data_IF_571444813996
#
_entry.id   IF_571444813996
#
_cell.length_a   1.000
_cell.length_b   1.000
_cell.length_c   1.000
_cell.angle_alpha   90.00
_cell.angle_beta   90.00
_cell.angle_gamma   90.00
#
_symmetry.space_group_name_H-M   'P 1'
#
loop_
_entity.id
_entity.type
_entity.pdbx_description
1 polymer ?
#
# COMPACT_ATOMS: atom_id res chain seq x y z
N UNK A 1 2.84 37.30 79.02
CA UNK A 1 3.51 37.62 78.19
C UNK A 1 3.08 37.26 76.73
N UNK A 2 1.77 36.87 76.54
CA UNK A 2 1.26 36.28 75.60
C UNK A 2 1.89 35.79 73.91
N UNK A 3 2.10 34.53 73.29
CA UNK A 3 2.13 34.71 71.96
C UNK A 3 1.20 33.96 71.55
N UNK A 4 0.24 34.37 70.77
CA UNK A 4 -1.29 33.81 69.96
C UNK A 4 -0.56 33.01 68.96
N UNK A 5 -1.05 31.58 68.26
CA UNK A 5 -0.55 31.24 67.17
C UNK A 5 -2.17 31.45 66.38
N UNK A 6 -1.86 32.14 65.38
CA UNK A 6 -2.69 32.25 64.02
C UNK A 6 -2.78 31.06 63.29
N UNK A 7 -4.00 30.69 63.33
CA UNK A 7 -4.27 29.32 62.63
C UNK A 7 -4.60 30.02 61.09
N UNK A 8 -4.02 29.88 60.26
CA UNK A 8 -4.32 30.12 58.37
C UNK A 8 -5.10 29.24 58.06
N UNK A 9 -6.59 29.54 57.76
CA UNK A 9 -7.63 28.21 57.21
C UNK A 9 -7.67 28.78 55.58
N UNK A 10 -6.89 28.44 54.93
CA UNK A 10 -6.78 28.53 53.42
C UNK A 10 -7.76 27.96 53.03
N UNK A 11 -9.05 28.68 52.04
CA UNK A 11 -10.24 28.37 51.63
C UNK A 11 -10.08 27.87 49.96
N UNK A 12 -10.17 26.50 49.96
CA UNK A 12 -9.55 26.33 48.40
C UNK A 12 -10.76 26.58 47.85
N UNK A 13 -11.04 27.87 47.02
CA UNK A 13 -11.44 27.49 45.19
C UNK A 13 -11.94 26.73 44.37
N UNK A 14 -12.30 25.93 44.30
CA UNK A 14 -12.93 24.65 42.79
C UNK A 14 -13.00 25.45 42.34
N UNK A 15 -12.10 25.58 41.35
CA UNK A 15 -12.37 26.57 40.24
C UNK A 15 -13.14 25.18 39.29
N UNK A 16 -13.77 25.15 38.99
CA UNK A 16 -14.81 24.35 38.01
C UNK A 16 -14.26 24.63 36.47
N UNK A 17 -13.71 24.31 36.00
CA UNK A 17 -13.24 24.26 34.60
C UNK A 17 -14.33 23.77 34.05
N UNK A 18 -14.81 24.11 33.04
CA UNK A 18 -15.92 23.73 31.73
C UNK A 18 -15.03 22.70 30.98
N UNK A 19 -15.90 21.39 31.20
CA UNK A 19 -16.19 20.35 30.37
C UNK A 19 -16.00 20.53 28.67
N UNK A 20 -14.86 20.44 28.78
CA UNK A 20 -14.74 21.00 26.96
C UNK A 20 -15.64 19.55 26.17
N UNK A 21 -16.37 20.08 25.18
CA UNK A 21 -17.25 19.05 24.20
C UNK A 21 -16.14 18.24 24.16
N UNK A 22 -16.07 16.63 24.77
CA UNK A 22 -15.16 15.42 24.10
C UNK A 22 -16.12 14.77 22.78
N UNK A 23 -16.18 15.64 21.51
CA UNK A 23 -17.02 15.32 20.48
C UNK A 23 -16.21 16.45 19.36
N UNK A 24 -14.58 16.21 19.67
CA UNK A 24 -14.36 17.00 18.06
C UNK A 24 -14.46 15.64 17.38
N UNK A 25 -15.28 15.82 15.67
CA UNK A 25 -14.82 15.10 14.46
C UNK A 25 -14.09 15.61 14.13
N UNK A 26 -12.98 14.36 13.50
CA UNK A 26 -11.55 14.57 12.86
C UNK A 26 -12.10 14.95 11.77
N UNK A 27 -11.21 15.80 11.03
CA UNK A 27 -11.68 16.34 9.85
C UNK A 27 -11.57 15.18 8.59
N UNK A 28 -12.50 15.27 7.38
CA UNK A 28 -11.99 14.03 6.40
C UNK A 28 -10.78 14.57 5.88
N UNK A 29 -9.78 13.56 5.39
CA UNK A 29 -8.86 13.65 4.78
C UNK A 29 -9.20 14.02 3.34
N UNK A 30 -8.11 14.31 2.26
CA UNK A 30 -8.95 14.51 0.72
C UNK A 30 -9.44 13.30 -0.25
N UNK A 31 -8.49 12.02 0.71
CA UNK A 31 -9.24 10.85 -0.23
C UNK A 31 -10.97 10.67 0.40
N UNK A 32 -11.23 10.80 1.61
CA UNK A 32 -12.41 11.02 1.95
C UNK A 32 -13.00 11.76 1.35
N UNK A 33 -12.88 12.83 1.52
CA UNK A 33 -13.46 14.07 0.57
C UNK A 33 -13.79 13.84 -0.54
N UNK A 34 -13.72 12.75 -1.43
CA UNK A 34 -14.11 12.35 -2.76
C UNK A 34 -15.38 11.45 -2.24
N UNK A 35 -15.62 11.11 -1.53
CA UNK A 35 -16.62 9.94 -1.34
C UNK A 35 -18.16 10.55 -1.89
N UNK A 36 -18.31 11.77 -1.94
CA UNK A 36 -19.85 12.35 -1.83
C UNK A 36 -19.90 12.31 -3.80
N UNK A 37 -18.53 12.74 -4.41
CA UNK A 37 -18.07 12.66 -5.96
C UNK A 37 -18.19 11.60 -6.72
N UNK A 38 -17.61 10.38 -5.75
CA UNK A 38 -17.68 9.24 -6.05
C UNK A 38 -18.74 8.21 -6.66
N UNK A 39 -19.80 8.76 -5.31
CA UNK A 39 -20.84 8.46 -4.95
C UNK A 39 -21.86 8.36 -6.05
N UNK A 40 -21.70 10.00 -6.47
CA UNK A 40 -22.74 10.23 -7.42
C UNK A 40 -22.24 9.72 -9.10
N UNK A 41 -20.85 9.45 -9.18
CA UNK A 41 -20.60 9.08 -10.20
C UNK A 41 -20.40 8.07 -10.84
N UNK A 42 -20.34 6.89 -9.38
CA UNK A 42 -19.94 5.52 -9.53
C UNK A 42 -20.86 4.89 -8.68
N UNK A 43 -22.15 4.75 -8.70
CA UNK A 43 -22.73 4.44 -7.74
C UNK A 43 -23.23 2.82 -7.02
N UNK A 44 -22.59 1.76 -7.84
CA UNK A 44 -22.61 0.81 -8.19
C UNK A 44 -21.61 0.19 -7.77
N UNK A 45 -20.30 1.29 -7.76
CA UNK A 45 -18.45 0.69 -7.44
C UNK A 45 -18.46 0.98 -5.53
N UNK A 46 -19.33 2.25 -5.05
CA UNK A 46 -19.76 2.51 -3.91
C UNK A 46 -20.06 1.99 -2.99
N UNK A 47 -21.61 1.23 -3.59
CA UNK A 47 -22.41 0.76 -2.71
C UNK A 47 -22.24 -0.60 -2.79
N UNK A 48 -20.90 -1.60 -3.42
CA UNK A 48 -21.08 -2.53 -3.66
C UNK A 48 -20.76 -3.58 -2.12
N UNK A 49 -19.89 -2.73 -1.55
CA UNK A 49 -19.92 -3.78 -0.24
C UNK A 49 -20.30 -3.07 0.65
N UNK A 50 -22.07 -2.27 0.70
CA UNK A 50 -22.20 -1.59 2.03
C UNK A 50 -23.07 -2.10 2.79
N UNK A 51 -23.33 -3.49 2.74
CA UNK A 51 -23.26 -3.99 4.08
C UNK A 51 -21.80 -4.36 4.98
N UNK A 52 -21.24 -4.24 4.22
CA UNK A 52 -20.12 -4.43 5.73
C UNK A 52 -19.71 -2.94 6.61
N UNK A 53 -20.21 -2.08 5.23
CA UNK A 53 -20.04 -0.81 6.13
C UNK A 53 -21.28 -0.49 7.30
N UNK A 54 -22.16 -1.17 6.85
CA UNK A 54 -24.15 -0.70 7.74
C UNK A 54 -23.69 -1.65 8.78
N UNK A 55 -22.76 -2.65 8.62
CA UNK A 55 -22.23 -3.84 10.05
C UNK A 55 -21.33 -2.82 11.02
N UNK A 56 -20.42 -2.27 10.04
CA UNK A 56 -19.35 -1.22 11.05
C UNK A 56 -20.35 -0.26 11.68
N UNK A 57 -21.00 0.62 11.14
CA UNK A 57 -21.95 1.25 11.55
C UNK A 57 -22.71 1.13 13.00
N UNK A 58 -23.62 -0.04 12.61
CA UNK A 58 -24.45 -0.28 13.54
C UNK A 58 -23.60 -0.67 15.05
N UNK A 59 -22.47 -1.62 15.05
CA UNK A 59 -21.66 -2.00 15.69
C UNK A 59 -20.94 -0.59 16.35
N UNK A 60 -20.40 -0.13 15.92
CA UNK A 60 -19.69 1.04 16.31
C UNK A 60 -20.60 1.99 17.34
N UNK A 61 -21.66 2.10 16.85
CA UNK A 61 -22.89 3.10 17.42
C UNK A 61 -23.75 2.16 18.62
N UNK A 62 -23.24 0.98 19.05
CA UNK A 62 -24.01 0.14 19.65
C UNK A 62 -23.04 0.00 20.74
N UNK A 63 -21.78 -0.58 20.55
CA UNK A 63 -20.59 -0.85 21.74
C UNK A 63 -20.26 0.07 22.41
N UNK A 64 -19.89 -0.53 23.62
CA UNK A 64 -19.30 0.88 24.49
C UNK A 64 -18.49 0.07 25.26
N UNK A 65 -17.50 -0.84 24.65
CA UNK A 65 -15.65 -1.53 25.08
C UNK A 65 -15.03 -1.25 23.91
N UNK A 66 -13.93 -0.44 24.50
CA UNK A 66 -13.40 0.50 23.80
C UNK A 66 -12.08 -1.20 22.49
N UNK A 67 -12.03 -2.46 23.77
CA UNK A 67 -11.30 -3.30 22.92
C UNK A 67 -12.17 -3.71 21.95
N UNK A 68 -13.47 -4.35 22.67
CA UNK A 68 -14.59 -4.91 21.92
C UNK A 68 -14.68 -4.01 20.51
N UNK A 69 -14.73 -2.76 20.28
CA UNK A 69 -14.53 -1.48 18.96
C UNK A 69 -13.36 -1.89 18.43
N UNK A 70 -12.50 -2.27 18.67
CA UNK A 70 -11.09 -2.29 17.72
C UNK A 70 -11.11 -3.69 17.44
N UNK A 71 -11.15 -4.90 18.38
CA UNK A 71 -11.34 -5.67 17.39
C UNK A 71 -12.84 -6.08 16.82
N UNK A 72 -13.37 -5.33 16.21
CA UNK A 72 -14.69 -5.01 15.15
C UNK A 72 -13.91 -4.04 14.79
N UNK A 73 -13.27 -2.82 14.59
CA UNK A 73 -12.53 -2.61 13.54
C UNK A 73 -11.76 -3.35 12.55
N UNK A 74 -10.62 -4.46 13.57
CA UNK A 74 -9.99 -4.84 12.27
C UNK A 74 -10.82 -5.93 11.63
N UNK A 75 -12.07 -6.34 12.31
CA UNK A 75 -12.68 -7.70 11.53
C UNK A 75 -13.01 -7.33 10.44
N UNK A 76 -13.86 -5.93 10.85
CA UNK A 76 -14.31 -5.28 9.66
C UNK A 76 -13.83 -5.21 8.24
N UNK A 77 -12.51 -4.48 8.53
CA UNK A 77 -11.32 -4.40 7.40
C UNK A 77 -11.21 -5.78 6.88
N UNK A 78 -10.91 -6.63 7.77
CA UNK A 78 -10.57 -8.02 7.33
C UNK A 78 -11.60 -8.37 6.41
N UNK A 79 -13.00 -8.76 6.86
CA UNK A 79 -14.26 -9.14 5.93
C UNK A 79 -14.15 -8.36 4.86
N UNK A 80 -13.99 -6.89 4.74
CA UNK A 80 -14.04 -5.62 3.33
C UNK A 80 -13.17 -6.32 2.20
N UNK A 81 -11.37 -6.93 2.96
CA UNK A 81 -10.38 -7.33 2.29
C UNK A 81 -11.22 -8.57 1.50
N UNK A 82 -11.21 -9.68 2.40
CA UNK A 82 -11.64 -10.90 1.91
C UNK A 82 -12.98 -11.22 1.09
N UNK A 83 -13.80 -10.15 1.24
CA UNK A 83 -15.12 -9.62 0.07
C UNK A 83 -14.64 -9.23 -1.20
N UNK A 84 -13.63 -8.31 -1.17
CA UNK A 84 -13.03 -8.13 -2.32
C UNK A 84 -12.30 -8.99 -3.13
N UNK A 85 -11.54 -9.71 -2.17
CA UNK A 85 -10.74 -10.89 -2.68
C UNK A 85 -11.84 -11.62 -3.59
N UNK A 86 -12.90 -12.27 -2.68
CA UNK A 86 -13.56 -13.09 -3.58
C UNK A 86 -14.58 -12.78 -4.61
N UNK A 87 -14.81 -11.49 -4.75
CA UNK A 87 -15.59 -10.37 -6.13
C UNK A 87 -15.17 -10.49 -7.14
N UNK A 88 -13.52 -10.27 -6.84
CA UNK A 88 -12.86 -10.20 -8.04
C UNK A 88 -12.38 -11.23 -8.63
N UNK A 89 -11.83 -12.30 -7.81
CA UNK A 89 -11.62 -13.83 -8.36
C UNK A 89 -12.99 -15.10 -8.87
N UNK A 90 -14.47 -14.32 -8.15
CA UNK A 90 -15.59 -14.30 -9.35
C UNK A 90 -15.82 -13.94 -10.50
N UNK A 91 -14.94 -12.95 -10.84
CA UNK A 91 -15.15 -12.24 -12.35
C UNK A 91 -15.52 -11.23 -12.26
N UNK A 92 -15.74 -10.79 -11.25
CA UNK A 92 -15.86 -9.05 -10.96
C UNK A 92 -14.41 -8.30 -11.29
N UNK A 93 -14.05 -8.45 -11.84
CA UNK A 93 -12.45 -7.28 -12.04
C UNK A 93 -12.44 -6.59 -12.03
N UNK A 94 -12.45 -5.38 -10.84
CA UNK A 94 -12.59 -4.70 -10.48
C UNK A 94 -11.72 -4.25 -8.75
N UNK A 95 -11.18 -2.98 -9.17
CA UNK A 95 -10.18 -3.06 -8.06
C UNK A 95 -10.81 -1.70 -6.68
N UNK A 96 -11.85 -0.87 -7.66
CA UNK A 96 -12.40 0.48 -7.04
C UNK A 96 -13.05 -0.04 -5.91
N UNK A 97 -14.30 -0.83 -5.56
CA UNK A 97 -15.01 -1.22 -4.62
C UNK A 97 -14.31 -1.63 -3.46
N UNK A 98 -12.99 -1.96 -3.24
CA UNK A 98 -12.41 -2.19 -1.68
C UNK A 98 -11.84 -0.96 -1.46
N UNK A 99 -11.44 0.04 -2.22
CA UNK A 99 -10.51 1.43 -2.35
C UNK A 99 -11.58 2.53 -1.34
N UNK A 100 -13.20 2.90 -2.46
CA UNK A 100 -14.35 3.47 -1.87
C UNK A 100 -15.06 2.80 -0.60
N UNK A 101 -15.06 1.28 -0.32
CA UNK A 101 -15.78 1.32 0.97
C UNK A 101 -14.61 1.19 2.07
N UNK A 102 -13.45 1.10 1.66
CA UNK A 102 -12.09 1.46 2.88
C UNK A 102 -12.11 2.78 3.31
N UNK A 103 -12.64 3.86 2.31
CA UNK A 103 -12.75 4.90 2.74
C UNK A 103 -13.86 5.50 3.42
N UNK A 104 -14.73 4.65 2.68
CA UNK A 104 -16.57 4.77 3.61
C UNK A 104 -16.15 4.54 5.10
N UNK A 105 -15.66 3.42 5.27
CA UNK A 105 -15.65 3.14 6.97
C UNK A 105 -14.78 3.99 7.50
N UNK A 106 -13.53 4.31 7.30
CA UNK A 106 -12.96 5.37 7.56
C UNK A 106 -13.52 6.64 8.04
N UNK A 107 -13.99 7.55 7.17
CA UNK A 107 -15.41 8.07 7.10
C UNK A 107 -16.13 7.92 8.31
N UNK A 108 -16.86 7.11 8.40
CA UNK A 108 -17.67 6.72 9.16
C UNK A 108 -17.29 6.89 10.91
N UNK A 109 -16.13 5.93 11.10
CA UNK A 109 -15.63 6.37 12.39
C UNK A 109 -14.62 7.96 12.98
N UNK A 110 -14.73 8.32 11.70
CA UNK A 110 -14.16 9.36 11.71
C UNK A 110 -15.58 10.53 12.47
N UNK A 111 -16.75 10.21 12.29
CA UNK A 111 -17.42 11.53 12.29
C UNK A 111 -19.21 10.82 12.49
N UNK A 112 -19.38 9.86 12.79
CA UNK A 112 -20.11 9.33 13.71
C UNK A 112 -19.96 9.08 15.03
N UNK A 113 -21.04 8.81 15.65
CA UNK A 113 -20.98 9.23 16.98
C UNK A 113 -21.11 7.58 17.42
N UNK A 114 -19.36 7.59 18.53
CA UNK A 114 -19.58 6.28 19.07
C UNK A 114 -20.34 5.90 20.28
N UNK A 115 -20.85 4.42 20.47
CA UNK A 115 -21.57 4.06 21.51
C UNK A 115 -21.13 4.66 22.89
N UNK A 116 -19.59 5.12 23.23
CA UNK A 116 -19.30 5.12 24.40
C UNK A 116 -18.17 6.77 24.24
N UNK A 117 -18.06 7.54 24.55
CA UNK A 117 -16.69 8.67 25.23
C UNK A 117 -15.63 8.00 24.46
N UNK A 118 -15.82 8.47 23.32
CA UNK A 118 -13.69 8.24 22.58
C UNK A 118 -12.83 9.17 22.47
N UNK A 119 -11.65 8.98 23.33
CA UNK A 119 -10.69 9.69 22.73
C UNK A 119 -10.38 9.65 21.57
N UNK A 120 -9.45 10.72 21.17
CA UNK A 120 -8.31 10.94 19.49
C UNK A 120 -7.80 9.70 19.43
N UNK A 121 -6.93 9.67 20.41
CA UNK A 121 -5.82 8.21 19.93
C UNK A 121 -6.67 7.24 19.85
N UNK A 122 -7.59 6.73 20.46
CA UNK A 122 -8.56 5.51 20.53
C UNK A 122 -9.27 5.55 19.11
N UNK A 123 -9.43 6.40 18.75
CA UNK A 123 -9.95 6.51 17.28
C UNK A 123 -8.73 6.72 16.00
N UNK A 124 -7.77 6.97 16.31
CA UNK A 124 -6.79 7.11 15.55
C UNK A 124 -6.31 4.94 15.44
N UNK A 125 -6.33 4.19 16.86
CA UNK A 125 -6.34 2.97 16.85
C UNK A 125 -7.26 2.21 15.95
N UNK A 126 -8.54 2.50 16.18
CA UNK A 126 -9.33 2.41 14.79
C UNK A 126 -9.64 2.20 13.76
N UNK A 127 -8.98 3.34 13.10
CA UNK A 127 -8.45 4.26 12.09
C UNK A 127 -7.63 3.45 10.95
N UNK A 128 -6.32 2.64 11.77
CA UNK A 128 -5.00 2.41 11.71
C UNK A 128 -5.78 0.62 11.31
N UNK A 129 -6.25 0.04 12.70
CA UNK A 129 -6.85 -1.29 12.58
C UNK A 129 -7.55 -1.42 10.86
N UNK A 130 -8.76 -0.03 10.60
CA UNK A 130 -9.27 -0.65 9.09
C UNK A 130 -8.13 -0.15 8.27
N UNK A 131 -7.46 0.79 8.36
CA UNK A 131 -6.16 0.89 7.47
C UNK A 131 -5.67 -0.63 6.86
N UNK A 132 -4.75 -1.41 8.36
CA UNK A 132 -4.29 -2.40 7.77
C UNK A 132 -5.06 -3.52 7.78
N UNK A 133 -5.96 -3.74 8.06
CA UNK A 133 -6.58 -5.14 7.80
C UNK A 133 -7.39 -5.06 6.63
N UNK A 134 -7.53 -4.05 6.07
CA UNK A 134 -8.64 -3.67 4.67
C UNK A 134 -7.41 -4.07 3.35
N UNK A 135 -6.05 -4.04 3.75
CA UNK A 135 -4.98 -4.30 2.84
C UNK A 135 -4.55 -5.60 2.81
N UNK A 136 -5.05 -6.63 3.51
CA UNK A 136 -4.56 -8.13 3.62
C UNK A 136 -3.34 -7.86 4.51
N UNK A 137 -2.88 -7.34 5.16
CA UNK A 137 -1.56 -7.26 5.74
C UNK A 137 -1.92 -8.14 7.17
N UNK A 138 -3.08 -8.36 7.28
CA UNK A 138 -3.35 -9.25 8.60
C UNK A 138 -3.62 -10.46 7.59
N UNK A 139 -3.76 -11.05 6.56
CA UNK A 139 -4.27 -12.37 5.84
C UNK A 139 -3.07 -12.85 5.31
N UNK A 140 -2.00 -12.29 5.15
CA UNK A 140 -0.76 -13.09 4.91
C UNK A 140 -0.51 -14.63 5.31
N UNK A 141 -1.26 -15.87 4.90
CA UNK A 141 -1.22 -17.07 5.34
C UNK A 141 -0.80 -18.06 4.58
N UNK A 142 0.02 -18.95 4.33
CA UNK A 142 0.20 -19.95 3.59
C UNK A 142 -0.02 -21.11 4.04
N UNK A 143 -0.41 -22.16 2.88
CA UNK A 143 -0.73 -23.33 3.12
C UNK A 143 0.25 -24.06 4.22
N UNK A 144 0.14 -24.97 5.06
CA UNK A 144 1.51 -25.88 5.54
C UNK A 144 1.89 -26.50 4.25
N UNK A 145 1.53 -26.95 3.49
CA UNK A 145 1.74 -28.01 2.25
C UNK A 145 2.32 -27.01 1.18
N UNK A 146 2.09 -25.86 1.10
CA UNK A 146 2.28 -24.76 0.32
C UNK A 146 4.29 -24.85 0.52
N UNK A 147 4.77 -25.27 -1.20
CA UNK A 147 5.95 -25.47 -1.25
C UNK A 147 6.95 -24.29 -1.65
N UNK A 148 6.25 -23.38 -2.84
CA UNK A 148 6.97 -22.05 -2.87
C UNK A 148 5.67 -21.38 -2.50
N UNK A 149 6.61 -20.09 -1.89
CA UNK A 149 5.78 -19.12 -0.94
C UNK A 149 5.78 -17.55 -2.09
N UNK A 150 5.14 -16.97 -1.98
CA UNK A 150 5.46 -15.79 -2.94
C UNK A 150 4.31 -14.70 -2.06
N UNK A 151 4.97 -13.62 -1.77
CA UNK A 151 4.25 -12.62 -1.49
C UNK A 151 4.56 -11.03 -2.84
N UNK A 152 3.10 -10.76 -2.86
CA UNK A 152 2.77 -9.89 -3.97
C UNK A 152 2.69 -8.62 -3.71
N UNK A 153 2.91 -7.45 -3.30
CA UNK A 153 1.97 -6.27 -3.66
C UNK A 153 1.53 -5.49 -5.17
N UNK A 154 0.14 -4.87 -4.85
CA UNK A 154 -0.02 -4.28 -5.61
C UNK A 154 -0.75 -2.42 -4.99
N UNK A 155 -1.26 -1.60 -5.65
CA UNK A 155 -1.49 -0.66 -5.45
C UNK A 155 -2.89 -0.34 -5.16
N UNK A 156 -3.29 0.56 -5.09
CA UNK A 156 -4.58 1.38 -4.86
C UNK A 156 -4.95 2.31 -6.00
N UNK A 157 -5.80 2.51 -6.49
CA UNK A 157 -6.14 3.30 -7.45
C UNK A 157 -5.62 4.84 -7.11
N UNK A 158 -5.58 5.76 -8.33
CA UNK A 158 -4.42 7.21 -7.88
C UNK A 158 -5.16 8.37 -8.85
N UNK A 159 -4.59 9.43 -8.99
CA UNK A 159 -5.12 10.36 -10.02
C UNK A 159 -6.25 10.30 -9.93
N UNK A 160 -7.25 10.76 -8.63
CA UNK A 160 -9.00 10.85 -8.58
C UNK A 160 -9.50 11.49 -8.90
N UNK A 161 -8.55 13.19 -8.87
CA UNK A 161 -8.82 14.22 -8.86
C UNK A 161 -8.81 14.46 -10.47
N UNK A 162 -8.37 13.71 -11.33
CA UNK A 162 -8.54 13.58 -12.84
C UNK A 162 -9.52 12.76 -13.41
N UNK A 163 -9.44 11.86 -12.63
CA UNK A 163 -10.68 10.28 -13.20
C UNK A 163 -11.02 10.02 -12.00
N UNK A 164 -11.96 10.30 -11.12
CA UNK A 164 -12.69 9.53 -10.02
C UNK A 164 -12.96 8.20 -10.09
N UNK A 165 -12.88 7.70 -11.37
CA UNK A 165 -13.28 6.35 -12.00
C UNK A 165 -12.06 5.64 -12.36
N UNK A 166 -10.80 6.10 -12.12
CA UNK A 166 -9.97 5.20 -12.45
C UNK A 166 -9.49 4.06 -11.28
N UNK A 167 -9.13 2.87 -12.21
CA UNK A 167 -8.96 1.90 -11.65
C UNK A 167 -7.32 1.45 -12.21
N UNK A 168 -6.82 0.74 -11.19
CA UNK A 168 -4.86 0.02 -11.02
C UNK A 168 -5.32 -1.00 -11.00
N UNK A 169 -4.72 -1.97 -12.55
CA UNK A 169 -4.33 -2.72 -12.79
C UNK A 169 -3.63 -3.64 -11.98
N UNK A 170 -2.57 -3.02 -10.93
CA UNK A 170 -1.61 -3.66 -10.06
C UNK A 170 -2.43 -4.18 -8.78
N UNK A 171 -3.78 -3.14 -8.28
CA UNK A 171 -4.75 -3.42 -7.39
C UNK A 171 -5.78 -4.64 -7.27
N UNK A 172 -5.93 -4.50 -9.10
CA UNK A 172 -6.96 -6.37 -9.61
C UNK A 172 -5.84 -7.23 -9.67
N UNK A 173 -5.02 -6.91 -10.01
CA UNK A 173 -3.54 -8.32 -9.97
C UNK A 173 -3.25 -8.74 -8.10
N UNK A 174 -3.48 -7.96 -7.19
CA UNK A 174 -3.37 -8.25 -5.90
C UNK A 174 -4.72 -9.15 -5.57
N UNK A 175 -5.64 -8.11 -5.60
CA UNK A 175 -7.07 -9.31 -5.41
C UNK A 175 -7.33 -10.46 -5.69
N UNK A 176 -7.07 -10.59 -7.39
CA UNK A 176 -7.41 -11.71 -8.49
C UNK A 176 -6.14 -12.49 -7.47
N UNK A 177 -5.03 -12.26 -6.83
CA UNK A 177 -3.91 -13.63 -6.87
C UNK A 177 -3.70 -13.61 -5.25
N UNK A 178 -4.73 -13.40 -4.54
CA UNK A 178 -4.91 -13.23 -3.06
C UNK A 178 -4.88 -14.81 -2.68
N UNK A 179 -4.36 -15.36 -2.20
CA UNK A 179 -4.49 -17.29 -1.87
C UNK A 179 -4.80 -18.11 -3.14
N UNK A 180 -3.97 -17.75 -4.30
CA UNK A 180 -3.69 -18.15 -5.53
C UNK A 180 -3.06 -19.46 -5.14
N UNK A 181 -3.72 -21.08 -5.55
CA UNK A 181 -2.59 -22.28 -5.80
C UNK A 181 -2.55 -22.00 -7.27
N UNK A 182 -0.93 -22.68 -7.61
CA UNK A 182 -0.90 -23.29 -8.70
C UNK A 182 0.19 -24.45 -8.62
N UNK A 183 0.45 -25.21 -9.34
CA UNK A 183 1.32 -26.47 -9.13
C UNK A 183 2.65 -26.40 -10.42
N UNK A 184 3.75 -26.55 -10.44
CA UNK A 184 4.72 -25.63 -11.08
C UNK A 184 6.15 -26.61 -10.68
N UNK A 185 6.72 -27.19 -11.75
CA UNK A 185 7.46 -28.30 -11.69
C UNK A 185 7.27 -29.38 -10.44
N UNK A 186 6.51 -29.40 -10.04
CA UNK A 186 5.82 -30.62 -9.30
C UNK A 186 5.41 -30.38 -7.85
N UNK A 187 5.97 -29.20 -7.44
CA UNK A 187 6.12 -28.03 -6.12
C UNK A 187 4.11 -27.67 -6.36
N UNK A 188 3.61 -27.31 -5.09
CA UNK A 188 3.03 -26.70 -4.79
C UNK A 188 3.33 -25.48 -4.16
N UNK A 189 2.71 -24.02 -4.88
CA UNK A 189 2.77 -22.96 -4.99
C UNK A 189 1.56 -22.18 -4.77
N UNK A 190 1.87 -21.07 -3.86
CA UNK A 190 0.86 -20.43 -3.07
C UNK A 190 1.34 -18.99 -3.18
N UNK A 191 0.88 -17.78 -3.91
CA UNK A 191 0.79 -15.97 -3.57
C UNK A 191 -0.42 -15.46 -2.51
N UNK A 192 -0.03 -14.99 -1.64
CA UNK A 192 -0.35 -14.12 -0.99
C UNK A 192 -0.38 -12.73 -0.69
N UNK A 193 -0.96 -11.29 -0.95
CA UNK A 193 -0.81 -10.38 -2.16
C UNK A 193 -1.52 -9.06 -0.57
N UNK A 194 -0.91 -8.18 -0.82
CA UNK A 194 -1.17 -6.73 0.01
C UNK A 194 -1.22 -5.91 -0.71
N UNK A 195 -2.15 -4.79 -0.44
CA UNK A 195 -2.58 -3.72 -0.90
C UNK A 195 -1.92 -2.18 -0.51
N UNK A 196 -1.14 -1.48 -1.26
CA UNK A 196 0.07 -0.61 -1.03
C UNK A 196 -0.60 1.31 -1.31
N UNK A 197 -0.99 1.76 -0.57
CA UNK A 197 -1.48 3.00 -0.32
C UNK A 197 -1.07 3.83 -1.34
N UNK A 198 -0.94 4.86 -2.37
CA UNK A 198 -0.76 5.76 -2.88
C UNK A 198 -0.17 7.00 -2.28
N UNK A 199 0.54 7.06 -0.97
CA UNK A 199 0.86 8.16 -0.08
C UNK A 199 2.03 8.35 0.40
N UNK A 200 2.71 9.33 0.27
CA UNK A 200 4.12 9.30 1.01
C UNK A 200 4.13 9.56 1.94
N UNK A 201 3.18 9.33 2.86
CA UNK A 201 3.44 10.01 4.45
C UNK A 201 3.67 8.38 4.94
N UNK A 202 2.67 7.28 4.32
CA UNK A 202 2.78 5.66 4.62
C UNK A 202 4.15 5.29 4.63
N UNK A 203 5.23 5.51 3.06
CA UNK A 203 6.59 5.13 3.36
C UNK A 203 7.55 6.01 4.00
N UNK A 204 7.31 6.92 4.12
CA UNK A 204 7.94 8.20 5.12
C UNK A 204 7.92 7.39 6.51
N UNK A 205 7.09 6.90 7.03
CA UNK A 205 6.84 5.78 8.63
C UNK A 205 7.29 4.25 8.54
N UNK A 206 7.54 4.36 7.39
CA UNK A 206 7.98 2.91 7.33
C UNK A 206 7.44 1.65 6.94
N UNK A 207 6.13 2.30 6.24
CA UNK A 207 5.06 0.89 5.69
C UNK A 207 5.75 -0.26 5.05
N UNK A 208 7.10 -0.36 4.42
CA UNK A 208 7.13 -1.20 3.58
C UNK A 208 7.92 -2.18 4.21
N UNK A 209 9.43 -0.93 4.88
CA UNK A 209 10.03 -2.08 5.99
C UNK A 209 9.00 -2.79 7.36
N UNK A 210 8.13 -1.84 7.83
CA UNK A 210 7.24 -2.73 8.61
C UNK A 210 6.74 -4.19 8.21
N UNK A 211 5.99 -3.94 6.93
CA UNK A 211 5.80 -5.48 5.94
C UNK A 211 6.97 -6.45 5.86
N UNK A 212 8.18 -6.05 5.51
CA UNK A 212 8.62 -7.11 4.56
C UNK A 212 10.18 -7.18 5.91
N UNK A 213 9.77 -7.09 6.97
CA UNK A 213 10.96 -7.18 7.69
C UNK A 213 10.77 -8.55 8.62
N UNK A 214 9.42 -8.74 8.60
CA UNK A 214 9.37 -10.06 9.50
C UNK A 214 9.46 -11.08 8.15
N UNK A 215 9.22 -11.03 6.95
CA UNK A 215 8.94 -11.87 5.62
C UNK A 215 10.74 -12.16 5.78
N UNK A 216 11.47 -11.20 5.15
CA UNK A 216 13.35 -11.34 5.65
C UNK A 216 13.83 -11.94 6.14
N UNK A 217 13.46 -11.46 7.45
CA UNK A 217 14.50 -12.35 8.75
C UNK A 217 13.90 -13.62 9.11
N UNK A 218 12.87 -13.89 8.38
CA UNK A 218 12.39 -15.40 8.98
C UNK A 218 12.25 -16.10 7.88
N UNK A 219 12.88 -15.88 6.64
CA UNK A 219 12.73 -16.06 5.13
C UNK A 219 11.28 -17.07 4.89
N UNK A 220 10.79 -16.63 5.08
CA UNK A 220 9.21 -17.03 4.80
C UNK A 220 8.43 -16.94 3.65
N UNK A 221 8.72 -16.94 2.65
CA UNK A 221 8.75 -16.73 1.34
C UNK A 221 9.95 -17.10 0.51
N UNK A 222 9.83 -17.39 -0.64
CA UNK A 222 10.46 -17.59 -1.61
C UNK A 222 10.82 -16.84 -2.87
N UNK A 223 9.81 -16.09 -2.53
CA UNK A 223 9.97 -14.82 -4.21
C UNK A 223 8.90 -13.43 -3.08
N UNK A 224 9.61 -12.38 -3.44
CA UNK A 224 8.65 -10.88 -3.71
C UNK A 224 8.69 -10.44 -4.66
N UNK A 225 7.45 -9.83 -5.14
CA UNK A 225 6.79 -9.40 -6.24
C UNK A 225 6.32 -7.68 -6.05
N UNK A 226 6.73 -6.93 -6.42
CA UNK A 226 5.61 -5.53 -6.34
C UNK A 226 5.54 -5.04 -7.85
N UNK A 227 4.34 -4.79 -8.04
CA UNK A 227 3.10 -4.71 -9.00
C UNK A 227 2.96 -3.20 -9.36
N UNK A 228 2.84 -2.29 -10.09
CA UNK A 228 2.28 -1.02 -10.48
C UNK A 228 2.07 -0.97 -11.67
N UNK A 229 0.94 0.07 -11.88
CA UNK A 229 0.33 0.73 -13.08
C UNK A 229 1.88 1.20 -13.82
N UNK A 230 2.26 0.93 -14.92
CA UNK A 230 2.94 1.45 -15.60
C UNK A 230 2.79 2.01 -17.16
N UNK A 231 3.06 1.63 -18.33
CA UNK A 231 3.12 2.32 -19.33
C UNK A 231 2.51 1.79 -20.52
N UNK A 232 3.41 1.14 -21.67
CA UNK A 232 2.58 0.99 -22.59
C UNK A 232 2.91 -0.97 -22.74
N UNK A 233 3.93 -1.15 -22.65
CA UNK A 233 4.27 -2.74 -22.33
C UNK A 233 4.28 -2.99 -20.75
N UNK A 234 4.66 -4.64 -20.41
CA UNK A 234 5.60 -4.92 -19.44
C UNK A 234 6.59 -4.82 -18.71
N UNK A 235 7.39 -3.90 -17.75
CA UNK A 235 8.82 -3.38 -17.52
C UNK A 235 8.95 -4.47 -16.50
N UNK A 236 10.40 -5.17 -15.98
CA UNK A 236 11.00 -6.00 -15.17
C UNK A 236 11.91 -4.82 -14.79
N UNK A 237 11.61 -3.79 -13.52
CA UNK A 237 12.47 -2.70 -13.33
C UNK A 237 13.86 -3.11 -13.23
N UNK A 238 15.01 -2.83 -13.66
CA UNK A 238 16.31 -3.32 -13.15
C UNK A 238 16.94 -2.62 -12.33
N UNK A 239 16.91 -1.25 -12.63
CA UNK A 239 17.48 -0.68 -11.06
C UNK A 239 16.47 0.52 -10.78
N UNK A 240 15.97 0.00 -9.94
CA UNK A 240 15.54 1.16 -8.46
C UNK A 240 16.40 2.22 -8.17
N UNK A 241 15.97 3.15 -8.29
CA UNK A 241 16.74 4.54 -7.55
C UNK A 241 15.88 4.56 -6.36
N UNK A 242 16.98 5.79 -5.64
CA UNK A 242 16.80 6.23 -4.05
C UNK A 242 15.78 7.40 -4.25
N UNK A 243 16.25 8.29 -5.43
CA UNK A 243 15.30 9.52 -5.12
C UNK A 243 14.32 9.55 -5.91
N UNK A 244 13.10 10.54 -4.65
CA UNK A 244 11.90 10.76 -5.23
C UNK A 244 12.42 11.98 -6.46
N UNK A 245 11.54 12.09 -7.42
CA UNK A 245 11.80 13.31 -8.63
C UNK A 245 10.65 13.75 -9.74
N UNK A 246 9.43 12.70 -8.60
CA UNK A 246 8.69 13.65 -9.87
C UNK A 246 7.94 14.25 -9.19
N UNK A 247 7.20 15.45 -9.92
CA UNK A 247 6.73 16.41 -9.63
C UNK A 247 4.77 16.34 -9.52
N UNK A 248 4.36 15.28 -9.29
CA UNK A 248 3.05 14.97 -9.00
C UNK A 248 2.91 14.73 -7.65
N UNK A 249 1.53 14.73 -7.21
CA UNK A 249 1.11 14.90 -6.08
C UNK A 249 0.93 13.15 -5.66
N UNK A 250 0.62 12.65 -4.40
CA UNK A 250 -0.22 11.42 -3.99
C UNK A 250 -1.43 12.05 -3.64
N UNK A 251 -2.28 10.65 -3.10
CA UNK A 251 -3.67 10.80 -3.12
C UNK A 251 -4.25 11.55 -2.15
N UNK A 252 -3.55 12.05 -1.21
CA UNK A 252 -3.72 13.34 -0.50
C UNK A 252 -2.97 14.61 -0.92
N UNK A 253 -3.09 14.87 -2.03
CA UNK A 253 -2.44 15.97 -3.11
C UNK A 253 -0.99 16.87 -2.41
N UNK A 254 -0.68 15.46 -1.75
CA UNK A 254 0.98 16.11 -0.85
C UNK A 254 1.58 16.20 -2.05
N UNK A 255 2.30 17.16 -2.32
CA UNK A 255 3.68 17.48 -3.44
C UNK A 255 5.32 17.28 -2.17
N UNK A 256 5.73 16.38 -3.26
CA UNK A 256 7.54 16.01 -1.80
C UNK A 256 8.07 17.17 -2.31
N UNK A 257 8.06 18.10 -3.11
CA UNK A 257 8.70 19.16 -3.80
C UNK A 257 10.30 18.85 -4.32
N UNK A 258 10.07 17.32 -4.66
CA UNK A 258 10.99 16.50 -5.75
C UNK A 258 10.87 16.73 -7.05
N UNK A 259 11.59 17.18 -8.06
CA UNK A 259 11.75 17.37 -9.26
C UNK A 259 12.89 16.74 -9.91
N UNK A 260 12.76 16.37 -11.17
CA UNK A 260 13.98 16.16 -11.97
C UNK A 260 15.42 16.98 -11.82
N UNK A 261 15.13 17.89 -11.52
CA UNK A 261 16.35 19.14 -10.69
C UNK A 261 17.14 19.34 -9.90
N UNK A 262 15.81 18.60 -9.22
CA UNK A 262 16.63 18.45 -7.67
C UNK A 262 15.51 17.68 -7.37
N UNK A 263 15.99 16.32 -7.30
CA UNK A 263 16.11 14.93 -6.65
C UNK A 263 15.82 15.06 -5.16
N UNK A 264 14.93 13.90 -4.45
CA UNK A 264 14.75 14.11 -3.12
C UNK A 264 14.93 12.70 -2.45
N UNK A 265 16.01 12.74 -1.67
CA UNK A 265 16.04 11.48 -0.98
C UNK A 265 14.92 11.72 -0.09
N UNK A 266 13.48 10.14 -0.19
CA UNK A 266 12.80 9.75 0.84
C UNK A 266 13.01 9.87 2.47
N UNK A 267 12.07 10.28 3.34
CA UNK A 267 12.51 9.84 4.66
C UNK A 267 12.27 8.15 4.53
N UNK A 268 12.49 7.93 6.21
CA UNK A 268 12.07 6.73 7.04
C UNK A 268 12.27 7.41 8.41
N UNK A 269 11.10 7.11 8.97
CA UNK A 269 10.77 7.25 10.51
C UNK A 269 11.49 9.47 10.47
N UNK A 270 11.83 9.88 9.72
CA UNK A 270 11.86 11.13 9.82
C UNK A 270 12.95 11.58 9.38
N UNK A 271 13.91 10.84 8.91
CA UNK A 271 15.26 11.02 8.59
C UNK A 271 15.19 10.53 6.96
N UNK A 272 16.26 11.20 6.35
CA UNK A 272 16.74 10.37 4.72
C UNK A 272 16.87 9.50 4.64
N UNK A 273 16.01 8.63 4.36
CA UNK A 273 16.85 7.39 3.85
C UNK A 273 17.57 6.75 3.04
N UNK A 274 19.00 6.31 4.12
CA UNK A 274 20.47 5.90 4.15
C UNK A 274 20.39 4.43 3.02
N UNK A 275 21.15 4.37 1.70
CA UNK A 275 21.42 3.77 0.91
C UNK A 275 22.26 3.80 -0.25
N UNK A 276 23.20 3.03 -0.81
CA UNK A 276 22.89 3.56 -2.66
C UNK A 276 22.42 3.95 -3.56
N UNK A 277 22.51 5.12 -4.29
CA UNK A 277 21.88 5.23 -5.32
C UNK A 277 20.26 4.75 -5.82
N UNK A 278 21.38 3.39 -6.37
CA UNK A 278 20.76 2.59 -7.12
C UNK A 278 20.68 1.42 -6.59
N UNK A 279 19.62 0.44 -6.80
CA UNK A 279 20.22 -1.34 -6.38
C UNK A 279 19.69 -1.85 -7.69
N UNK A 280 19.91 -3.27 -7.39
CA UNK A 280 19.24 -3.87 -8.56
C UNK A 280 18.54 -5.49 -7.77
N UNK A 281 17.51 -5.58 -8.60
CA UNK A 281 16.44 -6.51 -8.76
C UNK A 281 17.27 -7.73 -9.00
N UNK A 282 16.47 -8.89 -8.60
CA UNK A 282 17.06 -10.45 -8.60
C UNK A 282 16.08 -11.23 -8.84
N UNK A 283 15.28 -10.91 -9.20
CA UNK A 283 13.72 -12.07 -9.96
C UNK A 283 14.28 -12.35 -10.93
N UNK A 284 13.71 -13.61 -11.80
CA UNK A 284 14.40 -14.42 -12.98
C UNK A 284 13.96 -13.94 -14.33
N UNK A 285 14.51 -12.67 -14.57
CA UNK A 285 14.01 -12.05 -15.61
C UNK A 285 14.09 -12.97 -16.99
N UNK A 286 14.99 -13.61 -17.40
CA UNK A 286 14.53 -14.37 -18.38
C UNK A 286 13.42 -15.93 -18.56
N UNK A 287 12.94 -16.02 -17.13
CA UNK A 287 12.03 -17.12 -17.15
C UNK A 287 10.73 -16.37 -16.94
N UNK A 288 10.68 -15.08 -16.31
CA UNK A 288 9.73 -14.24 -16.61
C UNK A 288 9.59 -13.74 -17.99
N UNK A 289 10.49 -13.30 -18.87
CA UNK A 289 10.01 -13.01 -20.11
C UNK A 289 9.78 -14.12 -21.22
N UNK A 290 9.41 -15.41 -20.49
CA UNK A 290 9.28 -16.72 -21.31
C UNK A 290 7.75 -16.63 -21.20
N UNK A 291 6.69 -15.79 -20.18
CA UNK A 291 5.48 -15.56 -19.95
C UNK A 291 4.92 -15.20 -21.42
N UNK A 292 3.70 -15.86 -22.02
CA UNK A 292 2.81 -15.62 -23.08
C UNK A 292 1.74 -14.59 -22.85
N UNK A 293 1.54 -13.39 -23.68
CA UNK A 293 0.70 -12.89 -23.75
C UNK A 293 0.54 -11.46 -24.91
N UNK A 294 -0.28 -10.69 -24.63
CA UNK A 294 -0.75 -9.48 -25.33
C UNK A 294 0.98 -8.19 -26.19
N UNK A 295 1.08 -7.93 -24.29
CA UNK A 295 2.16 -7.14 -24.32
C UNK A 295 3.86 -7.90 -24.33
N UNK A 296 4.78 -7.28 -24.71
CA UNK A 296 6.27 -7.82 -24.62
C UNK A 296 6.60 -7.47 -22.70
N UNK A 297 7.56 -8.26 -22.41
CA UNK A 297 8.25 -8.10 -21.14
C UNK A 297 9.19 -7.55 -21.61
N UNK A 298 9.51 -6.33 -21.16
CA UNK A 298 10.83 -5.70 -21.23
C UNK A 298 11.80 -6.47 -19.54
N UNK A 299 13.13 -5.96 -20.10
CA UNK A 299 14.20 -6.26 -18.79
C UNK A 299 14.28 -4.48 -18.95
N UNK A 300 14.14 -3.49 -17.71
CA UNK A 300 14.16 -2.23 -18.33
C UNK A 300 15.39 -1.68 -17.50
N UNK A 301 16.50 -1.10 -18.33
CA UNK A 301 17.59 -0.62 -17.85
C UNK A 301 17.40 0.60 -17.94
N UNK A 302 16.53 1.19 -18.11
CA UNK A 302 16.47 3.22 -18.07
C UNK A 302 16.78 3.50 -16.98
N UNK A 303 17.81 4.62 -16.81
CA UNK A 303 17.87 5.30 -15.57
C UNK A 303 18.11 6.45 -15.97
N UNK A 304 17.34 7.87 -14.93
CA UNK A 304 18.03 9.12 -15.39
C UNK A 304 18.79 9.69 -14.09
N UNK A 305 20.27 10.06 -14.35
CA UNK A 305 21.48 10.33 -13.22
C UNK A 305 21.55 11.81 -12.69
N UNK A 306 21.89 12.97 -12.24
CA UNK A 306 21.83 14.40 -12.56
C UNK A 306 22.94 15.03 -12.87
N UNK A 307 23.84 13.84 -13.30
CA UNK A 307 25.39 13.99 -13.92
C UNK A 307 24.91 14.13 -15.68
N UNK A 308 24.14 12.67 -15.87
CA UNK A 308 24.35 11.96 -17.46
C UNK A 308 23.05 11.91 -17.97
N UNK A 309 21.79 12.60 -17.34
CA UNK A 309 20.52 12.48 -17.95
C UNK A 309 20.00 11.24 -18.26
N UNK A 310 19.17 10.90 -18.98
CA UNK A 310 18.33 9.48 -19.44
C UNK A 310 19.71 8.43 -19.91
N UNK A 311 19.68 7.33 -20.03
CA UNK A 311 20.36 6.79 -20.54
C UNK A 311 19.92 4.85 -19.94
N UNK A 312 20.53 4.24 -20.74
CA UNK A 312 20.32 2.69 -20.39
C UNK A 312 21.49 2.29 -19.22
N UNK A 313 21.12 1.70 -18.09
CA UNK A 313 22.81 1.30 -17.69
C UNK A 313 22.95 0.07 -17.96
N UNK A 314 24.49 -0.69 -18.08
CA UNK A 314 24.84 -1.67 -18.63
C UNK A 314 24.28 -2.69 -16.93
N UNK A 315 24.75 -2.16 -16.09
CA UNK A 315 25.22 -3.04 -14.75
C UNK A 315 25.57 -1.78 -13.60
N UNK A 316 24.79 -2.63 -12.66
CA UNK A 316 24.88 -1.80 -11.25
C UNK A 316 26.04 -0.90 -10.88
N UNK A 317 27.35 -1.46 -11.48
CA UNK A 317 28.67 -1.10 -11.44
C UNK A 317 28.68 0.72 -12.30
N UNK A 318 28.22 0.49 -12.96
CA UNK A 318 27.72 1.84 -14.34
C UNK A 318 27.30 3.08 -13.10
N UNK A 319 26.57 2.96 -12.51
CA UNK A 319 25.68 3.85 -11.13
C UNK A 319 26.47 4.15 -10.07
N UNK A 320 27.66 3.43 -9.47
CA UNK A 320 28.30 3.52 -8.62
C UNK A 320 28.54 4.91 -8.10
N UNK A 321 28.65 6.12 -8.63
CA UNK A 321 28.99 7.60 -8.53
C UNK A 321 28.02 8.14 -8.87
N UNK A 322 26.91 7.89 -9.35
CA UNK A 322 25.90 8.46 -10.16
C UNK A 322 25.05 8.98 -8.76
N UNK A 323 24.28 10.39 -8.79
CA UNK A 323 23.36 10.41 -8.02
C UNK A 323 22.21 10.34 -8.93
N UNK A 324 20.69 9.30 -8.06
CA UNK A 324 19.61 9.02 -8.92
C UNK A 324 18.63 10.28 -8.89
N UNK A 325 18.25 10.11 -9.82
CA UNK A 325 16.68 11.19 -10.62
C UNK A 325 15.65 10.58 -10.96
N UNK A 326 15.87 9.72 -11.74
CA UNK A 326 14.57 7.88 -11.42
C UNK A 326 15.52 7.33 -12.28
N UNK A 327 14.78 6.26 -11.09
CA UNK A 327 15.32 4.61 -11.31
C UNK A 327 14.27 4.23 -12.66
N UNK A 328 14.81 2.77 -13.17
CA UNK A 328 13.94 2.29 -14.14
C UNK A 328 12.24 2.34 -13.66
N UNK A 329 12.13 2.12 -12.52
CA UNK A 329 10.46 2.28 -12.43
C UNK A 329 9.91 4.31 -12.40
N UNK A 330 11.01 4.67 -12.75
CA UNK A 330 10.60 6.15 -12.72
C UNK A 330 11.32 7.11 -11.27
N UNK A 331 10.52 7.81 -11.03
CA UNK A 331 10.88 8.98 -9.80
C UNK A 331 9.96 9.02 -8.79
N UNK A 332 9.35 8.33 -8.69
CA UNK A 332 7.65 8.39 -8.24
C UNK A 332 7.66 6.74 -6.87
N UNK A 333 6.48 6.72 -6.20
CA UNK A 333 5.94 5.56 -5.18
C UNK A 333 5.74 4.23 -6.20
N UNK A 334 6.01 4.01 -7.19
CA UNK A 334 6.02 2.58 -7.81
C UNK A 334 7.89 2.47 -7.85
N UNK A 335 8.59 3.11 -8.20
CA UNK A 335 9.98 2.90 -8.04
C UNK A 335 10.59 3.33 -6.31
N UNK A 336 9.64 4.17 -5.56
CA UNK A 336 10.13 3.76 -3.96
C UNK A 336 10.05 2.32 -3.33
N UNK A 337 8.74 1.66 -3.70
CA UNK A 337 8.47 0.46 -3.31
C UNK A 337 9.73 -0.55 -3.83
N UNK A 338 9.95 -0.37 -5.02
CA UNK A 338 11.32 -1.62 -5.35
C UNK A 338 12.48 -1.32 -4.80
N UNK A 339 12.98 0.05 -4.18
CA UNK A 339 13.94 0.63 -4.06
C UNK A 339 14.36 -0.13 -2.41
N UNK A 340 13.07 0.53 -2.10
CA UNK A 340 13.14 -0.02 -0.25
C UNK A 340 12.96 -1.70 0.30
N UNK A 341 12.16 -2.34 -1.22
CA UNK A 341 12.23 -4.07 -0.61
C UNK A 341 13.56 -4.66 -1.14
N UNK A 342 14.48 -4.07 -2.56
CA UNK A 342 15.43 -4.28 -2.04
C UNK A 342 16.33 -4.10 -1.62
N UNK A 343 16.31 -3.13 -0.76
CA UNK A 343 17.61 -2.11 -0.07
C UNK A 343 17.55 -3.27 1.31
N UNK A 344 16.07 -3.16 1.55
CA UNK A 344 16.01 -3.76 2.47
C UNK A 344 16.24 -5.61 2.82
N UNK A 345 16.07 -6.28 1.84
CA UNK A 345 16.61 -7.25 1.61
C UNK A 345 18.22 -7.61 2.01
N UNK A 346 19.15 -6.40 0.94
CA UNK A 346 20.47 -6.45 1.15
C UNK A 346 20.85 -5.83 2.30
N UNK A 347 19.80 -5.20 3.18
CA UNK A 347 20.64 -5.06 4.02
C UNK A 347 20.14 -6.14 5.42
N UNK A 348 19.20 -6.94 5.54
CA UNK A 348 19.23 -7.68 5.82
C UNK A 348 20.04 -9.34 5.25
N UNK A 349 20.89 -9.00 4.74
CA UNK A 349 21.73 -10.31 3.61
C UNK A 349 20.70 -11.47 2.99
N UNK A 350 19.33 -10.96 3.22
CA UNK A 350 18.36 -12.24 2.85
C UNK A 350 18.51 -12.24 0.84
N UNK A 351 18.68 -13.65 0.62
CA UNK A 351 18.73 -14.33 -0.52
C UNK A 351 17.18 -14.33 -1.37
N UNK A 352 16.00 -13.63 -0.64
CA UNK A 352 15.19 -14.14 -1.58
C UNK A 352 15.24 -13.18 -2.32
N UNK A 353 14.87 -13.62 -3.91
CA UNK A 353 14.10 -13.33 -4.78
C UNK A 353 13.47 -11.92 -4.72
N UNK A 354 13.51 -10.87 -5.04
CA UNK A 354 12.48 -9.47 -5.06
C UNK A 354 13.07 -8.58 -6.36
N UNK A 355 11.83 -7.80 -6.80
CA UNK A 355 11.77 -6.89 -7.73
C UNK A 355 10.08 -6.23 -8.23
N UNK A 356 10.54 -5.44 -8.98
CA UNK A 356 9.53 -4.80 -9.64
C UNK A 356 9.02 -4.99 -11.05
N UNK A 357 7.22 -5.17 -11.06
CA UNK A 357 6.70 -5.65 -12.32
C UNK A 357 5.99 -3.82 -12.29
N UNK A 358 6.08 -3.15 -13.70
CA UNK A 358 5.42 -2.29 -13.89
C UNK A 358 4.39 -2.72 -15.33
N UNK A 359 3.17 -2.74 -15.51
CA UNK A 359 2.21 -3.22 -16.04
C UNK A 359 1.80 -2.20 -17.17
N UNK A 360 1.33 -2.84 -18.28
CA UNK A 360 0.76 -1.59 -18.81
C UNK A 360 -0.09 -0.50 -18.40
N UNK A 361 -0.80 0.53 -19.02
CA UNK A 361 -1.45 1.40 -18.38
C UNK A 361 -3.14 1.27 -18.67
N UNK A 362 -3.57 1.57 -17.92
CA UNK A 362 -5.34 1.75 -18.29
C UNK A 362 -5.48 3.42 -17.95
N UNK A 363 -6.57 3.84 -19.04
CA UNK A 363 -7.16 4.89 -19.19
C UNK A 363 -8.12 5.77 -18.26
N UNK A 364 -8.78 4.69 -17.54
CA UNK A 364 -9.49 4.18 -16.67
C UNK A 364 -10.31 2.73 -16.60
N UNK A 365 -10.89 2.54 -15.67
CA UNK A 365 -11.78 1.40 -15.59
C UNK A 365 -11.95 0.23 -16.95
N UNK A 366 -11.40 -0.58 -17.26
CA UNK A 366 -11.37 -1.81 -18.42
C UNK A 366 -11.12 -3.24 -17.78
N UNK A 367 -12.31 -3.64 -17.63
CA UNK A 367 -12.03 -4.90 -17.73
C UNK A 367 -11.72 -6.06 -17.74
N UNK A 368 -11.55 -5.55 -19.20
CA UNK A 368 -11.55 -6.58 -20.15
C UNK A 368 -9.75 -6.99 -20.55
N UNK A 369 -8.98 -5.21 -20.52
CA UNK A 369 -8.01 -4.85 -20.57
C UNK A 369 -7.39 -5.16 -19.43
N UNK A 370 -7.94 -4.96 -17.89
CA UNK A 370 -7.34 -5.38 -16.83
C UNK A 370 -7.42 -6.97 -16.85
N UNK A 371 -8.33 -7.33 -17.52
CA UNK A 371 -8.39 -9.33 -17.41
C UNK A 371 -7.07 -10.16 -17.88
N UNK A 372 -6.43 -9.29 -19.27
CA UNK A 372 -5.70 -9.62 -20.15
C UNK A 372 -4.12 -9.72 -19.12
N UNK A 373 -4.29 -8.18 -18.41
CA UNK A 373 -3.23 -8.11 -17.88
C UNK A 373 -2.51 -8.70 -16.73
N UNK A 374 -3.99 -8.98 -16.14
CA UNK A 374 -3.66 -9.81 -15.06
C UNK A 374 -3.19 -11.22 -15.43
N UNK A 375 -3.97 -11.91 -16.40
CA UNK A 375 -3.45 -13.08 -16.89
C UNK A 375 -1.82 -12.92 -17.89
N UNK A 376 -1.79 -12.19 -18.23
CA UNK A 376 0.23 -12.18 -18.45
C UNK A 376 0.56 -11.92 -17.06
N UNK A 377 0.45 -10.81 -16.10
CA UNK A 377 1.23 -11.15 -14.57
C UNK A 377 1.25 -12.04 -14.02
N UNK A 378 0.21 -12.97 -13.49
CA UNK A 378 0.00 -14.24 -13.40
C UNK A 378 1.16 -15.06 -14.29
N UNK A 379 0.74 -15.45 -15.47
CA UNK A 379 1.89 -16.38 -16.34
C UNK A 379 3.25 -15.88 -16.31
N UNK A 380 3.67 -14.39 -15.71
CA UNK A 380 5.34 -14.00 -15.35
C UNK A 380 5.81 -14.58 -14.05
N UNK A 381 4.79 -14.32 -13.00
CA UNK A 381 4.95 -15.33 -11.77
C UNK A 381 4.94 -16.70 -12.02
N UNK A 382 4.31 -17.19 -12.59
CA UNK A 382 3.98 -18.54 -12.73
C UNK A 382 5.50 -19.10 -12.80
N UNK A 383 5.97 -18.12 -14.56
CA UNK A 383 6.98 -18.26 -15.27
C UNK A 383 8.43 -18.10 -14.04
N UNK A 384 8.42 -17.56 -13.15
CA UNK A 384 9.45 -17.15 -11.89
C UNK A 384 9.76 -18.11 -11.16
N UNK A 385 8.38 -18.51 -11.12
CA UNK A 385 8.52 -20.00 -9.78
C UNK A 385 8.74 -20.90 -10.56
N UNK A 386 8.39 -21.37 -11.72
CA UNK A 386 9.11 -22.69 -12.23
C UNK A 386 10.96 -22.50 -12.01
N UNK A 387 11.47 -21.59 -11.71
CA UNK A 387 12.92 -21.75 -11.45
C UNK A 387 13.38 -21.75 -10.61
N UNK A 388 12.52 -22.00 -9.56
CA UNK A 388 13.03 -22.72 -7.58
C UNK A 388 13.50 -24.27 -8.02
#
# INVERSE_FOLDING_TARGET
>A
MNRVSTALLFSGLLSLLPNANANAQIDLDIEESRIESATATLPEVTARYQGIIDSLSSQYRQDTDELSVTKMAARQGERLWQQAVRDVQSGNIDDRPLYWSRLTMLKELKTAKSGFNIAPWQREILLNAVEKSSRGFSNIKFDDDAQIKILLSGFDPFFLDRNIGQSNPSGVTALALDGYLFTVAGKKAQIETVMIPVRFADFDEGLIESLLTPVYRENSVDMIFTVSMGRDDFDLERFPGRNRSAAAPDNLNVLTGANKQNPLAPLFEGKNLNGPEFVEFSLPVKAMQSAQGKWKVNDNHSVTTLAKGAFDASSLAELESATSVEGSGGGYLSNEISYRAVLLGQQLNSQIPVGHIHTPRVSGYDAETEAEILAQVKAMVIAAAASL
#
